data_IF_990389794426
#
_entry.id   IF_990389794426
#
_cell.length_a   1.000
_cell.length_b   1.000
_cell.length_c   1.000
_cell.angle_alpha   90.00
_cell.angle_beta   90.00
_cell.angle_gamma   90.00
#
_symmetry.space_group_name_H-M   'P 1'
#
loop_
_entity.id
_entity.type
_entity.pdbx_description
1 polymer ?
#
# COMPACT_ATOMS: atom_id res chain seq x y z
N UNK A 1 19.79 -20.26 -4.77
CA UNK A 1 18.43 -20.47 -4.09
C UNK A 1 17.99 -19.04 -3.85
N UNK A 2 16.47 -19.66 -4.54
CA UNK A 2 15.56 -18.19 -4.49
C UNK A 2 14.67 -18.41 -3.23
N UNK A 3 15.60 -18.56 -1.89
CA UNK A 3 14.62 -18.54 -0.35
C UNK A 3 13.97 -17.27 -0.39
N UNK A 4 15.53 -15.97 -0.56
CA UNK A 4 14.98 -14.78 -0.37
C UNK A 4 13.81 -14.23 -0.99
N UNK A 5 14.29 -14.03 -2.39
CA UNK A 5 13.22 -13.99 -3.38
C UNK A 5 11.80 -14.40 -3.17
N UNK A 6 11.90 -15.65 -3.04
CA UNK A 6 10.59 -15.90 -2.69
C UNK A 6 9.94 -15.83 -1.22
N UNK A 7 10.59 -15.71 0.14
CA UNK A 7 9.88 -15.14 1.32
C UNK A 7 9.60 -13.47 0.76
N UNK A 8 10.59 -12.24 -0.07
CA UNK A 8 10.10 -11.02 -0.38
C UNK A 8 8.96 -10.91 -1.32
N UNK A 9 8.43 -12.15 -1.99
CA UNK A 9 7.76 -11.93 -2.81
C UNK A 9 5.98 -12.48 -2.07
N UNK A 10 6.72 -13.05 -0.97
CA UNK A 10 5.02 -13.51 -0.06
C UNK A 10 4.70 -11.87 0.92
N UNK A 11 5.47 -10.84 0.73
CA UNK A 11 5.15 -10.01 1.53
C UNK A 11 3.96 -9.74 1.64
N UNK A 12 3.31 -8.96 2.72
CA UNK A 12 1.96 -8.73 3.48
C UNK A 12 1.04 -7.80 3.03
N UNK A 13 0.48 -7.64 1.77
CA UNK A 13 -0.19 -5.80 1.72
C UNK A 13 -1.62 -6.01 1.85
N UNK A 14 -1.59 -4.85 2.62
CA UNK A 14 -3.21 -4.17 2.57
C UNK A 14 -3.49 -3.12 1.59
N UNK A 15 -4.77 -3.52 0.71
CA UNK A 15 -4.80 -3.06 -0.49
C UNK A 15 -6.40 -1.91 0.89
N UNK A 16 -6.22 -0.43 0.18
CA UNK A 16 -7.63 0.33 0.75
C UNK A 16 -8.09 0.78 -0.45
N UNK A 17 -8.85 0.59 -1.08
CA UNK A 17 -9.67 1.09 -2.52
C UNK A 17 -10.28 0.94 -2.57
N UNK A 18 -11.15 1.90 -3.01
CA UNK A 18 -13.39 2.25 -2.50
C UNK A 18 -13.75 1.74 -4.30
N UNK A 19 -12.97 2.41 -5.23
CA UNK A 19 -13.33 1.43 -7.01
C UNK A 19 -12.97 0.03 -6.87
N UNK A 20 -14.30 -0.53 -6.98
CA UNK A 20 -14.60 -1.91 -6.93
C UNK A 20 -13.90 -2.93 -8.11
N UNK A 21 -13.64 -2.10 -9.23
CA UNK A 21 -12.78 -2.83 -10.58
C UNK A 21 -11.33 -2.84 -10.46
N UNK A 22 -11.37 -1.40 -9.81
CA UNK A 22 -9.95 -1.03 -9.80
C UNK A 22 -9.33 -1.98 -8.53
N UNK A 23 -9.92 -2.31 -7.06
CA UNK A 23 -9.52 -2.68 -6.43
C UNK A 23 -9.19 -4.32 -7.02
N UNK A 24 -10.00 -4.79 -7.47
CA UNK A 24 -10.07 -6.05 -8.30
C UNK A 24 -8.84 -6.23 -9.25
N UNK A 25 -8.60 -5.10 -9.56
CA UNK A 25 -7.35 -5.24 -10.79
C UNK A 25 -6.13 -5.02 -10.26
N UNK A 26 -6.23 -4.06 -9.04
CA UNK A 26 -4.71 -4.41 -8.51
C UNK A 26 -5.03 -5.39 -7.38
N UNK A 27 -5.37 -6.52 -6.71
CA UNK A 27 -5.66 -7.32 -6.28
C UNK A 27 -4.31 -7.90 -7.45
N UNK A 28 -5.26 -8.75 -8.64
CA UNK A 28 -4.63 -9.74 -9.43
C UNK A 28 -3.54 -9.43 -9.84
N UNK A 29 -2.84 -8.09 -10.10
CA UNK A 29 -1.35 -7.83 -10.55
C UNK A 29 -0.66 -7.89 -9.37
N UNK A 30 -1.02 -7.49 -7.70
CA UNK A 30 0.02 -8.21 -7.02
C UNK A 30 0.17 -9.36 -6.30
N UNK A 31 -0.94 -10.11 -6.39
CA UNK A 31 -1.20 -11.73 -6.90
C UNK A 31 -0.46 -12.11 -7.56
N UNK A 32 -0.23 -11.75 -9.11
CA UNK A 32 0.73 -12.25 -9.92
C UNK A 32 2.10 -12.44 -9.67
N UNK A 33 2.27 -11.23 -9.06
CA UNK A 33 3.39 -10.65 -9.09
C UNK A 33 3.82 -11.65 -7.81
N UNK A 34 3.17 -12.21 -6.78
CA UNK A 34 3.62 -13.28 -5.96
C UNK A 34 3.44 -12.49 -4.51
N UNK A 35 2.89 -11.69 -4.48
CA UNK A 35 2.33 -10.81 -2.95
C UNK A 35 1.33 -11.17 -2.45
N UNK A 36 0.63 -11.63 -1.04
CA UNK A 36 -0.27 -11.78 -0.80
C UNK A 36 -1.00 -10.56 -0.20
N UNK A 37 -2.16 -10.18 -0.28
CA UNK A 37 -3.14 -9.32 -0.51
C UNK A 37 -4.40 -10.05 -0.12
N UNK A 38 -4.73 -8.33 1.25
CA UNK A 38 -5.88 -8.52 1.53
C UNK A 38 -6.29 -7.18 1.12
N UNK A 39 -7.83 -7.13 0.64
CA UNK A 39 -8.28 -6.07 0.23
C UNK A 39 -9.42 -5.31 0.73
N UNK A 40 -9.71 -3.83 0.85
CA UNK A 40 -11.13 -3.42 1.38
C UNK A 40 -11.17 -1.89 0.57
N UNK A 41 -12.64 -2.14 0.96
CA UNK A 41 -12.96 -0.74 0.44
C UNK A 41 -13.32 0.76 0.73
N UNK A 42 -12.53 0.38 2.11
CA UNK A 42 -12.43 1.68 2.97
C UNK A 42 -11.84 1.81 4.10
N UNK A 43 -11.28 2.92 4.01
CA UNK A 43 -10.02 3.01 5.42
C UNK A 43 -11.17 2.21 6.70
N UNK A 44 -12.26 2.47 7.41
CA UNK A 44 -12.25 1.90 8.57
C UNK A 44 -12.63 0.27 8.21
N UNK A 45 -12.64 -0.24 7.44
CA UNK A 45 -12.38 -1.71 7.20
C UNK A 45 -11.13 -1.93 7.30
N UNK A 46 -9.89 -1.15 7.05
CA UNK A 46 -8.71 -1.53 7.01
C UNK A 46 -7.96 -1.74 8.60
N UNK A 47 -8.86 -1.03 9.53
CA UNK A 47 -8.26 -0.50 11.37
C UNK A 47 -8.37 -1.83 11.54
N UNK A 48 -9.90 -2.76 11.56
CA UNK A 48 -9.38 -4.06 12.25
C UNK A 48 -7.95 -4.90 11.50
N UNK A 49 -8.15 -4.94 10.66
CA UNK A 49 -6.84 -6.19 9.81
C UNK A 49 -5.72 -5.54 10.39
N UNK A 50 -5.30 -3.70 10.52
CA UNK A 50 -4.48 -3.26 11.02
C UNK A 50 -3.92 -3.68 12.41
N UNK A 51 -4.72 -4.11 13.17
CA UNK A 51 -4.46 -4.79 14.80
C UNK A 51 -4.40 -6.13 14.78
N UNK A 52 -5.10 -6.56 13.93
CA UNK A 52 -4.86 -8.15 14.17
C UNK A 52 -4.15 -9.30 13.25
N UNK A 53 -3.35 -8.33 12.49
CA UNK A 53 -2.38 -8.80 11.34
C UNK A 53 -1.43 -7.86 10.67
N UNK A 54 0.23 -8.65 10.82
CA UNK A 54 0.88 -7.35 10.61
C UNK A 54 1.00 -7.43 9.10
N UNK A 55 1.03 -6.27 8.67
CA UNK A 55 1.56 -5.69 6.88
C UNK A 55 2.51 -5.46 6.80
N UNK A 56 3.12 -5.65 5.20
CA UNK A 56 4.65 -5.03 5.32
C UNK A 56 4.26 -4.07 4.59
N UNK A 57 3.33 -3.72 4.02
CA UNK A 57 2.33 -2.58 3.07
C UNK A 57 1.53 -2.11 3.39
N UNK A 58 0.81 -1.17 3.07
CA UNK A 58 -0.26 -0.41 3.50
C UNK A 58 -0.40 0.09 2.18
N UNK A 59 -1.08 0.05 0.77
CA UNK A 59 -1.01 0.75 -0.11
C UNK A 59 -2.67 1.07 -0.34
N UNK A 60 -2.67 2.34 -0.04
CA UNK A 60 -3.77 2.91 -0.60
C UNK A 60 -4.15 4.50 -1.38
N UNK A 61 -5.36 4.11 -1.50
CA UNK A 61 -6.45 5.41 -2.29
C UNK A 61 -6.52 6.70 -1.32
N UNK A 62 -5.95 7.53 -1.78
CA UNK A 62 -6.14 8.50 -0.56
C UNK A 62 -7.57 9.14 -0.86
N UNK A 63 -7.95 9.62 -1.96
CA UNK A 63 -9.52 10.02 -1.66
C UNK A 63 -10.62 9.21 -1.52
N UNK A 64 -10.82 8.42 -0.22
CA UNK A 64 -12.03 7.31 -0.22
C UNK A 64 -13.46 7.80 0.94
N UNK A 65 -14.26 7.62 1.13
CA UNK A 65 -15.54 8.06 1.95
C UNK A 65 -15.15 7.72 3.22
N UNK A 66 -15.29 8.33 4.20
CA UNK A 66 -15.29 8.45 5.73
C UNK A 66 -14.15 8.66 6.24
N UNK A 67 -13.37 7.59 5.66
CA UNK A 67 -11.57 8.11 6.36
C UNK A 67 -10.60 8.28 4.74
N UNK A 68 -9.61 9.18 4.96
CA UNK A 68 -9.16 9.15 3.73
C UNK A 68 -7.67 8.24 3.53
N UNK A 69 -7.11 8.31 2.85
CA UNK A 69 -5.79 7.44 2.80
C UNK A 69 -4.67 8.30 3.95
N UNK A 70 -4.66 9.44 3.81
CA UNK A 70 -4.00 9.82 4.96
C UNK A 70 -4.00 10.00 6.16
N UNK A 71 -5.06 9.92 6.63
CA UNK A 71 -5.76 9.14 7.65
C UNK A 71 -5.25 7.98 8.09
N UNK A 72 -5.70 7.43 7.32
CA UNK A 72 -5.61 5.60 7.45
C UNK A 72 -4.00 5.35 7.24
N UNK A 73 -3.30 6.33 7.05
CA UNK A 73 -1.65 5.92 7.34
C UNK A 73 -0.92 6.59 8.45
N UNK A 74 -1.94 7.65 9.33
CA UNK A 74 -1.53 7.97 10.23
C UNK A 74 -1.72 6.86 11.04
N UNK A 75 -3.30 6.24 11.17
CA UNK A 75 -3.26 5.10 12.19
C UNK A 75 -2.29 4.12 12.33
N UNK A 76 -2.18 3.68 10.64
CA UNK A 76 -1.11 2.39 10.16
C UNK A 76 0.09 3.06 11.02
N UNK A 77 0.67 4.03 11.04
CA UNK A 77 1.76 4.19 11.70
C UNK A 77 1.53 4.48 13.31
N UNK A 78 0.57 4.50 13.77
CA UNK A 78 -0.02 4.18 15.35
C UNK A 78 0.63 2.98 15.53
N UNK A 79 -0.40 2.12 14.77
CA UNK A 79 -0.70 0.63 14.99
C UNK A 79 0.48 -0.10 14.93
N UNK A 80 1.23 0.05 13.55
CA UNK A 80 2.22 -0.76 12.90
C UNK A 80 3.44 0.33 12.36
N UNK A 81 4.37 0.73 13.26
CA UNK A 81 5.83 1.77 12.86
C UNK A 81 6.34 1.13 11.57
N UNK A 82 6.53 0.06 11.56
CA UNK A 82 7.25 -0.80 10.27
C UNK A 82 6.51 -1.07 8.98
N UNK A 83 5.14 -0.57 9.12
CA UNK A 83 4.70 -0.98 8.11
C UNK A 83 4.81 0.09 7.01
N UNK A 84 5.42 0.16 5.71
CA UNK A 84 5.44 1.11 4.61
C UNK A 84 4.32 1.07 4.27
N UNK A 85 4.15 2.59 3.75
CA UNK A 85 3.11 3.29 3.50
C UNK A 85 2.97 3.55 1.64
N UNK A 86 2.18 3.31 0.78
CA UNK A 86 2.46 3.86 -0.29
C UNK A 86 1.01 4.31 -1.40
N UNK A 87 0.86 5.49 -1.76
CA UNK A 87 -0.59 6.49 -2.01
C UNK A 87 -0.23 6.02 -3.05
N UNK A 88 -1.88 6.04 -3.82
CA UNK A 88 -2.08 5.85 -5.49
C UNK A 88 -3.41 6.96 -5.09
N UNK A 89 -3.29 7.61 -5.98
CA UNK A 89 -4.41 9.15 -6.14
C UNK A 89 -4.54 8.93 -7.77
N UNK A 90 -6.36 9.82 -7.84
CA UNK A 90 -6.33 10.54 -9.18
C UNK A 90 -6.56 12.21 -9.61
N UNK A 91 -5.71 12.81 -8.10
CA UNK A 91 -6.15 13.83 -7.73
C UNK A 91 -4.86 14.81 -7.57
N UNK A 92 -4.43 15.20 -8.35
CA UNK A 92 -2.86 15.98 -8.08
C UNK A 92 -3.54 16.74 -6.55
N UNK A 93 -4.27 17.21 -6.53
CA UNK A 93 -4.28 18.41 -5.40
C UNK A 93 -3.86 17.81 -4.13
N UNK A 94 -4.20 16.67 -3.67
CA UNK A 94 -4.26 16.01 -2.36
C UNK A 94 -2.44 15.48 -2.32
N UNK A 95 -2.25 15.25 -3.51
CA UNK A 95 -0.72 14.44 -3.28
C UNK A 95 0.61 15.85 -3.04
N UNK A 96 0.12 17.03 -2.82
CA UNK A 96 0.79 17.39 -1.76
C UNK A 96 0.71 17.74 -0.36
N UNK A 97 -0.26 17.43 0.16
CA UNK A 97 -0.92 16.88 1.41
C UNK A 97 -0.19 15.69 2.09
N UNK A 98 -0.36 14.96 0.91
CA UNK A 98 0.18 13.37 1.29
C UNK A 98 2.18 13.44 1.78
N UNK A 99 2.77 14.71 0.70
CA UNK A 99 3.86 14.34 0.87
C UNK A 99 4.13 15.02 1.78
N UNK A 100 3.69 16.10 2.49
CA UNK A 100 3.61 16.71 4.06
C UNK A 100 3.45 15.76 5.39
N UNK A 101 1.99 15.34 4.97
CA UNK A 101 1.97 14.55 5.97
C UNK A 101 2.01 13.00 6.33
N UNK A 102 3.09 12.65 5.25
CA UNK A 102 3.25 11.13 5.03
C UNK A 102 4.61 11.07 4.07
N UNK A 103 5.53 12.20 4.41
CA UNK A 103 7.15 12.50 3.57
C UNK A 103 7.72 11.06 2.85
N UNK A 104 7.84 10.39 3.93
CA UNK A 104 8.30 8.62 3.70
C UNK A 104 7.66 7.59 2.72
N UNK A 105 6.05 8.21 2.61
CA UNK A 105 5.01 7.45 1.77
C UNK A 105 5.85 7.92 -0.07
N UNK A 106 5.57 6.86 -0.72
CA UNK A 106 5.47 7.03 -2.20
C UNK A 106 4.12 7.22 -2.71
N UNK A 107 4.07 8.30 -3.53
CA UNK A 107 2.56 8.33 -4.31
C UNK A 107 3.14 8.37 -5.42
N UNK A 108 1.71 7.36 -5.87
CA UNK A 108 1.65 6.75 -7.46
C UNK A 108 0.50 7.18 -8.00
N UNK A 109 0.40 8.27 -8.79
CA UNK A 109 -0.51 9.10 -9.34
C UNK A 109 -1.07 8.49 -10.97
N UNK A 110 -2.85 8.30 -11.03
CA UNK A 110 -2.87 7.73 -11.64
C UNK A 110 -3.62 8.37 -13.15
N UNK A 111 -3.56 7.89 -14.22
CA UNK A 111 -3.45 6.48 -14.91
C UNK A 111 -2.12 6.28 -14.64
N UNK A 112 -2.14 5.04 -14.12
CA UNK A 112 -0.76 4.48 -14.30
C UNK A 112 -0.84 2.68 -15.07
N UNK A 113 0.62 2.38 -15.55
CA UNK A 113 0.43 1.00 -16.19
C UNK A 113 0.61 0.02 -14.79
N UNK A 114 -0.08 -1.38 -14.57
CA UNK A 114 0.41 -2.30 -13.62
C UNK A 114 1.02 -2.83 -13.38
N UNK A 115 2.14 -2.72 -14.29
CA UNK A 115 3.83 -2.82 -14.33
C UNK A 115 4.31 -2.10 -13.86
N UNK A 116 4.05 -0.61 -13.58
CA UNK A 116 4.60 0.44 -12.41
C UNK A 116 4.71 -0.11 -11.61
N UNK A 117 2.87 0.24 -10.82
CA UNK A 117 2.73 0.00 -9.82
C UNK A 117 3.52 -1.10 -8.94
N UNK A 118 3.88 -2.61 -9.71
CA UNK A 118 4.68 -3.68 -9.05
C UNK A 118 5.69 -3.40 -8.96
N UNK A 119 6.69 -2.03 -9.92
CA UNK A 119 7.90 -2.13 -9.66
C UNK A 119 7.85 -1.24 -8.39
N UNK A 120 7.37 -0.11 -8.58
CA UNK A 120 7.47 0.83 -7.47
C UNK A 120 7.20 0.19 -5.86
N UNK A 121 6.30 -0.82 -5.89
CA UNK A 121 5.87 -1.49 -4.61
C UNK A 121 7.17 -2.47 -3.98
N UNK A 122 7.72 -3.01 -5.52
CA UNK A 122 9.03 -3.67 -5.03
C UNK A 122 10.42 -2.83 -4.64
N UNK A 123 10.59 -1.77 -5.03
CA UNK A 123 11.16 -0.86 -4.61
C UNK A 123 11.07 -0.37 -2.88
N UNK A 124 9.61 -0.23 -2.64
CA UNK A 124 9.55 0.45 -1.42
C UNK A 124 9.78 -0.82 -0.37
N UNK A 125 9.78 -2.02 -0.83
CA UNK A 125 9.83 -3.65 0.11
C UNK A 125 11.52 -3.25 0.16
N UNK A 126 11.69 -3.42 -1.09
CA UNK A 126 13.23 -3.68 -0.92
C UNK A 126 14.20 -2.61 -0.58
N UNK A 127 13.92 -1.40 0.01
CA UNK A 127 14.51 -0.02 0.64
C UNK A 127 14.59 -0.96 2.44
N UNK A 128 13.12 -1.54 2.01
CA UNK A 128 12.86 -1.79 3.68
C UNK A 128 14.07 -3.19 4.11
N UNK A 129 14.30 -3.69 3.13
CA UNK A 129 14.82 -4.91 2.72
C UNK A 129 16.61 -4.19 3.52
N UNK A 130 17.05 -3.96 2.37
CA UNK A 130 17.77 -2.74 2.79
C UNK A 130 18.20 -2.37 3.85
N UNK A 131 17.46 -1.56 4.53
CA UNK A 131 17.39 -0.90 5.66
C UNK A 131 17.81 -1.99 6.86
N UNK A 132 17.48 -3.27 6.88
CA UNK A 132 17.48 -4.18 7.86
C UNK A 132 19.38 -4.62 7.30
N UNK A 133 19.52 -4.72 6.26
CA UNK A 133 21.33 -5.45 6.25
C UNK A 133 22.35 -4.42 6.07
#
# INVERSE_FOLDING_TARGET
>A
MAFGMTDFHRAQILLAEDDDAMRSYLVRALEKAGFAVDAVDRGTAALPLLHSKHYDLLLSDIVMPEMDGIELAQRCNEISADTKVMFITGFAAVTLKASREQPLAKVLSKPFHLKDLVLEVERVLEDRISAIL
#
